data_IF_175925730280
#
_entry.id   IF_175925730280
#
_cell.length_a   1.000
_cell.length_b   1.000
_cell.length_c   1.000
_cell.angle_alpha   90.00
_cell.angle_beta   90.00
_cell.angle_gamma   90.00
#
_symmetry.space_group_name_H-M   'P 1'
#
loop_
_entity.id
_entity.type
_entity.pdbx_description
1 polymer ?
#
# COMPACT_ATOMS: atom_id res chain seq x y z
N UNK A 1 -28.79 -3.48 -8.02
CA UNK A 1 -27.79 -1.99 -7.38
C UNK A 1 -27.17 -2.00 -6.79
N UNK A 2 -27.51 -2.40 -5.31
CA UNK A 2 -26.51 -2.43 -4.55
C UNK A 2 -25.01 -2.43 -4.87
N UNK A 3 -25.38 -4.31 -5.11
CA UNK A 3 -24.02 -5.06 -5.28
C UNK A 3 -23.43 -4.59 -6.14
N UNK A 4 -23.97 -3.52 -7.48
CA UNK A 4 -22.78 -2.57 -8.33
C UNK A 4 -22.56 -1.70 -7.65
N UNK A 5 -22.71 -0.94 -7.09
CA UNK A 5 -22.16 0.37 -5.99
C UNK A 5 -21.22 0.17 -5.19
N UNK A 6 -21.22 -1.45 -4.56
CA UNK A 6 -19.86 -1.41 -3.77
C UNK A 6 -18.94 -1.95 -4.59
N UNK A 7 -18.58 -2.46 -6.03
CA UNK A 7 -17.71 -3.15 -6.54
C UNK A 7 -17.21 -1.50 -7.79
N UNK A 8 -17.74 -0.45 -7.49
CA UNK A 8 -17.55 0.51 -8.25
C UNK A 8 -16.16 1.61 -8.15
N UNK A 9 -15.50 1.80 -8.79
CA UNK A 9 -13.88 3.08 -8.37
C UNK A 9 -14.35 4.33 -7.64
N UNK A 10 -13.49 4.40 -6.75
CA UNK A 10 -13.78 5.68 -5.85
C UNK A 10 -13.63 7.23 -7.34
N UNK A 11 -13.64 6.92 -8.52
CA UNK A 11 -13.47 8.04 -9.03
C UNK A 11 -14.78 8.02 -10.07
N UNK A 12 -15.46 6.22 -10.39
CA UNK A 12 -17.10 6.60 -10.31
C UNK A 12 -18.11 6.92 -9.41
N UNK A 13 -17.78 6.77 -8.39
CA UNK A 13 -18.73 6.93 -7.42
C UNK A 13 -18.73 8.70 -7.18
N UNK A 14 -17.66 9.44 -6.97
CA UNK A 14 -17.23 10.78 -7.10
C UNK A 14 -17.99 11.23 -8.37
N UNK A 15 -18.01 10.77 -9.54
CA UNK A 15 -18.56 11.42 -10.34
C UNK A 15 -20.44 11.39 -10.12
N UNK A 16 -20.68 9.81 -10.21
CA UNK A 16 -22.08 9.76 -9.91
C UNK A 16 -22.33 10.36 -8.73
N UNK A 17 -22.45 10.77 -7.37
CA UNK A 17 -22.17 11.61 -6.28
C UNK A 17 -22.61 12.95 -7.09
N UNK A 18 -21.40 13.51 -7.33
CA UNK A 18 -21.38 14.72 -8.15
C UNK A 18 -22.60 14.84 -9.28
N UNK A 19 -22.89 14.42 -9.88
CA UNK A 19 -24.10 14.66 -11.05
C UNK A 19 -25.30 13.57 -10.24
N UNK A 20 -25.76 13.41 -9.19
CA UNK A 20 -26.58 12.65 -8.35
C UNK A 20 -27.39 12.21 -8.98
N UNK A 21 -26.48 11.12 -9.82
CA UNK A 21 -27.39 9.99 -10.26
C UNK A 21 -27.18 8.74 -9.31
N UNK A 22 -26.53 8.81 -8.21
CA UNK A 22 -26.83 8.35 -6.66
C UNK A 22 -26.55 9.08 -5.79
N UNK A 23 -27.34 8.78 -4.74
CA UNK A 23 -26.87 9.68 -3.44
C UNK A 23 -25.92 9.27 -2.69
N UNK A 24 -25.04 9.97 -1.66
CA UNK A 24 -23.90 9.58 -1.20
C UNK A 24 -23.96 8.38 -0.07
N UNK A 25 -25.03 8.93 0.62
CA UNK A 25 -25.72 7.38 1.42
C UNK A 25 -26.15 6.14 0.56
N UNK A 26 -26.53 6.02 -0.53
CA UNK A 26 -26.82 5.11 -1.17
C UNK A 26 -24.99 4.16 -1.20
N UNK A 27 -24.21 5.50 -1.83
CA UNK A 27 -22.98 4.49 -1.55
C UNK A 27 -22.26 4.05 -0.45
N UNK A 28 -22.42 4.56 0.58
CA UNK A 28 -22.62 4.23 2.25
C UNK A 28 -23.09 3.03 2.36
N UNK A 29 -24.25 3.13 2.14
CA UNK A 29 -25.18 1.81 2.62
C UNK A 29 -24.72 0.65 1.71
N UNK A 30 -24.41 0.71 0.65
CA UNK A 30 -23.61 -0.38 -0.54
C UNK A 30 -22.42 -0.78 0.14
N UNK A 31 -21.13 -0.04 0.84
CA UNK A 31 -20.53 -0.27 1.67
C UNK A 31 -20.47 -1.08 2.74
N UNK A 32 -21.26 -0.51 3.92
CA UNK A 32 -21.17 -0.88 4.98
C UNK A 32 -22.25 -2.50 4.47
N UNK A 33 -23.28 -2.74 3.86
CA UNK A 33 -23.89 -3.68 3.79
C UNK A 33 -22.73 -5.15 3.59
N UNK A 34 -21.64 -4.55 2.59
CA UNK A 34 -21.16 -5.76 1.92
C UNK A 34 -19.96 -6.06 3.11
N UNK A 35 -19.45 -4.57 3.68
CA UNK A 35 -18.48 -5.26 5.29
C UNK A 35 -19.70 -6.45 5.94
N UNK A 36 -20.84 -5.89 6.33
CA UNK A 36 -21.59 -6.55 7.19
C UNK A 36 -21.67 -8.47 6.56
N UNK A 37 -21.89 -8.60 5.24
CA UNK A 37 -21.59 -9.68 4.59
C UNK A 37 -20.17 -10.56 4.22
N UNK A 38 -19.34 -9.27 4.12
CA UNK A 38 -18.10 -10.04 4.08
C UNK A 38 -16.92 -10.57 5.30
N UNK A 39 -17.45 -9.70 6.08
CA UNK A 39 -16.07 -9.00 7.53
C UNK A 39 -16.11 -10.39 8.30
N UNK A 40 -17.46 -11.46 8.78
CA UNK A 40 -17.29 -12.46 9.24
C UNK A 40 -15.82 -13.63 8.84
N UNK A 41 -15.69 -13.43 7.53
CA UNK A 41 -15.19 -14.39 7.26
C UNK A 41 -13.77 -13.95 6.89
N UNK A 42 -13.06 -12.50 6.39
CA UNK A 42 -12.00 -12.13 5.97
C UNK A 42 -11.36 -11.39 7.34
N UNK A 43 -12.22 -10.85 8.42
CA UNK A 43 -12.23 -9.86 9.14
C UNK A 43 -10.67 -9.02 9.11
N UNK A 44 -10.99 -8.17 7.95
CA UNK A 44 -10.25 -6.82 7.35
C UNK A 44 -10.98 -5.57 8.24
N UNK A 45 -11.88 -5.63 8.71
CA UNK A 45 -12.12 -3.90 9.48
C UNK A 45 -12.79 -4.36 10.49
N UNK A 46 -11.73 -3.94 11.61
CA UNK A 46 -11.67 -3.86 12.85
C UNK A 46 -12.69 -2.67 13.58
N UNK A 47 -13.07 -2.26 13.23
CA UNK A 47 -14.12 -1.16 13.59
C UNK A 47 -14.40 -0.33 12.82
N UNK A 48 -16.16 -0.14 12.85
CA UNK A 48 -16.56 0.96 12.06
C UNK A 48 -16.54 1.84 12.76
N UNK A 49 -17.35 3.50 12.23
CA UNK A 49 -17.17 4.57 12.93
C UNK A 49 -18.80 4.49 12.72
N UNK A 50 -19.47 5.58 13.67
CA UNK A 50 -20.91 5.57 13.77
C UNK A 50 -21.50 6.84 13.58
N UNK A 51 -20.47 7.10 12.54
CA UNK A 51 -21.01 9.07 12.01
C UNK A 51 -21.54 8.81 11.03
N UNK A 52 -20.80 7.16 9.73
CA UNK A 52 -20.92 7.53 8.34
C UNK A 52 -21.84 7.63 7.87
N UNK A 53 -23.14 6.85 8.32
CA UNK A 53 -24.33 7.49 7.41
C UNK A 53 -24.98 9.12 7.81
N UNK A 54 -24.43 9.10 8.75
CA UNK A 54 -25.23 11.26 8.99
C UNK A 54 -24.07 11.73 8.10
N UNK A 55 -23.21 11.60 8.43
CA UNK A 55 -22.56 12.30 7.21
C UNK A 55 -22.17 11.98 5.62
N UNK A 56 -23.25 10.95 5.23
CA UNK A 56 -23.45 10.84 4.08
C UNK A 56 -25.01 11.71 3.88
N UNK A 57 -25.48 11.71 4.58
CA UNK A 57 -26.45 12.58 4.83
C UNK A 57 -26.56 14.31 4.85
N UNK A 58 -25.51 14.18 5.61
CA UNK A 58 -24.83 15.94 5.61
C UNK A 58 -24.60 16.04 4.08
N UNK A 59 -23.72 15.25 3.53
CA UNK A 59 -22.81 15.44 2.24
C UNK A 59 -24.04 15.13 1.14
N UNK A 60 -24.60 14.97 1.16
CA UNK A 60 -26.15 14.64 0.30
C UNK A 60 -26.93 16.16 0.18
N UNK A 61 -27.36 16.69 1.60
CA UNK A 61 -27.84 17.92 1.40
C UNK A 61 -26.94 19.13 1.75
N UNK A 62 -25.42 18.78 1.44
CA UNK A 62 -24.51 20.23 1.23
C UNK A 62 -24.64 20.28 -0.55
N UNK A 63 -24.99 18.91 -1.06
CA UNK A 63 -25.05 18.73 -2.89
C UNK A 63 -26.08 19.51 -3.22
N UNK A 64 -27.13 19.40 -2.40
CA UNK A 64 -28.64 19.65 -2.73
C UNK A 64 -28.36 20.96 -2.57
N UNK A 65 -27.72 21.71 -1.88
CA UNK A 65 -27.74 23.19 -1.56
C UNK A 65 -26.65 23.80 -2.37
N UNK A 66 -25.81 23.26 -3.46
CA UNK A 66 -24.84 23.17 -4.40
C UNK A 66 -23.32 23.95 -3.74
N UNK A 67 -23.18 22.86 -2.50
CA UNK A 67 -21.95 22.77 -2.05
C UNK A 67 -21.65 21.75 -2.25
N UNK A 68 -20.23 21.13 -3.18
CA UNK A 68 -19.23 20.63 -3.02
C UNK A 68 -18.13 20.76 -2.42
N UNK A 69 -17.82 19.81 -1.64
CA UNK A 69 -16.17 19.71 -0.36
C UNK A 69 -15.40 19.64 -0.91
N UNK A 70 -15.17 18.82 -2.27
CA UNK A 70 -13.61 18.91 -2.92
C UNK A 70 -14.13 17.28 -3.65
N UNK A 71 -12.91 16.79 -4.62
CA UNK A 71 -13.30 15.71 -5.47
C UNK A 71 -13.65 14.49 -5.22
N UNK A 72 -13.19 14.33 -3.98
CA UNK A 72 -13.96 12.92 -2.69
C UNK A 72 -15.25 13.31 -2.53
N UNK A 73 -16.13 13.85 -2.58
CA UNK A 73 -17.37 14.87 -2.28
C UNK A 73 -18.60 13.31 -1.89
N UNK A 74 -18.43 12.91 -0.41
CA UNK A 74 -19.26 11.57 -0.14
C UNK A 74 -19.09 10.57 -0.48
N UNK A 75 -17.39 9.98 -0.91
CA UNK A 75 -17.15 8.82 -1.49
C UNK A 75 -16.33 8.17 0.00
N UNK A 76 -16.93 6.90 -0.02
CA UNK A 76 -17.03 5.97 1.33
C UNK A 76 -15.42 5.88 1.32
N UNK A 77 -14.65 5.41 2.29
CA UNK A 77 -13.90 4.75 2.32
C UNK A 77 -13.03 3.95 3.54
N UNK A 78 -12.01 3.25 3.49
CA UNK A 78 -11.16 2.52 4.83
C UNK A 78 -10.21 2.94 5.29
N UNK A 79 -9.47 2.73 6.31
CA UNK A 79 -8.25 3.12 6.80
C UNK A 79 -7.64 2.29 7.86
N UNK A 80 -6.26 2.02 7.44
CA UNK A 80 -5.42 0.94 7.95
C UNK A 80 -4.92 1.64 9.87
N UNK A 81 -5.55 0.96 10.55
CA UNK A 81 -5.47 0.92 11.32
C UNK A 81 -4.50 1.68 12.45
N UNK A 82 -2.94 2.05 11.67
CA UNK A 82 -1.90 2.28 11.86
C UNK A 82 -2.06 3.93 11.48
N UNK A 83 -3.00 4.25 11.08
CA UNK A 83 -3.20 6.09 10.97
C UNK A 83 -3.95 6.42 12.03
N UNK A 84 -3.21 7.80 12.95
CA UNK A 84 -4.36 8.58 13.84
C UNK A 84 -5.80 8.89 13.04
N UNK A 85 -6.80 8.78 13.77
CA UNK A 85 -7.92 9.27 13.58
C UNK A 85 -8.70 9.75 14.89
N UNK A 86 -9.07 11.18 14.72
CA UNK A 86 -9.36 12.03 15.83
C UNK A 86 -10.54 10.98 16.28
N UNK A 87 -11.30 10.82 17.53
CA UNK A 87 -12.24 10.26 17.84
C UNK A 87 -12.50 8.63 17.75
N UNK A 88 -11.71 8.21 16.56
CA UNK A 88 -11.50 7.15 16.59
C UNK A 88 -10.43 5.80 17.44
N UNK A 89 -11.03 4.56 17.78
CA UNK A 89 -9.98 3.80 18.40
C UNK A 89 -8.71 3.76 17.57
N UNK A 90 -7.59 3.98 17.81
CA UNK A 90 -6.19 3.53 16.46
C UNK A 90 -5.75 2.92 17.69
N UNK A 91 -5.39 1.01 17.57
CA UNK A 91 -4.51 0.72 18.14
C UNK A 91 -2.98 0.32 17.46
N UNK A 92 -3.22 0.51 16.22
CA UNK A 92 -1.74 -0.10 15.59
C UNK A 92 -1.55 -1.25 15.71
N UNK A 93 -2.55 -1.96 16.10
CA UNK A 93 -2.59 -3.79 16.30
C UNK A 93 -1.86 -4.40 17.20
N UNK A 94 -1.18 -3.06 18.69
CA UNK A 94 -0.78 -3.58 19.57
C UNK A 94 -1.89 -3.38 20.96
N UNK A 95 -1.71 -4.26 22.03
CA UNK A 95 -2.32 -4.47 23.01
C UNK A 95 -2.58 -3.36 24.04
N UNK A 96 -1.70 -2.88 24.26
CA UNK A 96 -1.40 -2.19 25.31
C UNK A 96 -2.14 -0.56 24.64
N UNK A 97 -2.36 -0.78 23.38
CA UNK A 97 -3.38 0.93 22.72
C UNK A 97 -4.72 -0.18 22.61
N UNK A 98 -4.94 -0.86 22.67
CA UNK A 98 -6.82 -1.50 22.20
C UNK A 98 -7.98 -0.04 22.75
N UNK A 99 -7.89 0.20 23.52
CA UNK A 99 -9.02 1.30 23.97
C UNK A 99 -8.26 2.99 23.42
N UNK A 100 -7.17 3.42 22.96
CA UNK A 100 -6.54 4.59 22.21
C UNK A 100 -6.97 5.44 21.85
N UNK A 101 -7.34 6.52 21.46
CA UNK A 101 -8.20 7.43 21.14
C UNK A 101 -7.46 8.26 20.86
N UNK A 102 -6.93 9.10 19.42
CA UNK A 102 -6.18 10.00 19.20
C UNK A 102 -7.00 11.57 19.66
N UNK A 103 -6.56 12.44 19.18
CA UNK A 103 -6.85 13.73 19.47
C UNK A 103 -6.86 14.12 18.44
N UNK A 104 -6.03 14.01 17.48
CA UNK A 104 -6.07 14.39 16.03
C UNK A 104 -6.36 13.52 14.89
N UNK A 105 -6.25 14.18 13.67
CA UNK A 105 -6.11 13.27 12.67
C UNK A 105 -4.73 13.14 12.06
N UNK A 106 -4.47 11.93 11.72
CA UNK A 106 -3.13 11.90 10.86
C UNK A 106 -3.31 12.70 9.68
N UNK A 107 -2.04 13.37 8.85
CA UNK A 107 -2.37 14.44 8.01
C UNK A 107 -2.95 13.82 6.34
N UNK A 108 -2.50 12.45 6.31
CA UNK A 108 -3.71 11.81 5.27
C UNK A 108 -5.20 11.75 5.46
N UNK A 109 -5.78 11.76 6.92
CA UNK A 109 -6.89 11.65 7.33
C UNK A 109 -7.00 12.73 7.15
N UNK A 110 -7.20 14.15 7.87
CA UNK A 110 -7.42 15.39 7.18
C UNK A 110 -8.00 15.90 5.72
N UNK A 111 -6.66 15.28 4.85
CA UNK A 111 -6.48 15.44 3.64
C UNK A 111 -7.89 14.98 3.18
N UNK A 112 -8.33 13.41 3.13
CA UNK A 112 -9.46 12.91 2.74
C UNK A 112 -10.59 13.57 3.00
N UNK A 113 -10.55 13.58 4.56
CA UNK A 113 -12.04 14.80 4.82
C UNK A 113 -12.18 15.73 4.26
N UNK A 114 -11.03 16.56 4.25
CA UNK A 114 -11.42 17.51 3.23
C UNK A 114 -11.57 18.06 1.93
N UNK A 115 -11.19 17.01 1.48
CA UNK A 115 -11.31 16.50 -0.02
C UNK A 115 -13.07 16.30 -0.03
N UNK A 116 -13.30 15.65 1.18
CA UNK A 116 -15.03 15.03 1.15
C UNK A 116 -15.14 13.59 1.42
N UNK A 117 -14.18 12.79 1.11
CA UNK A 117 -14.41 11.56 1.88
C UNK A 117 -14.92 11.23 3.15
N UNK A 118 -15.71 9.95 3.09
CA UNK A 118 -16.53 9.80 4.54
C UNK A 118 -16.02 8.28 4.94
N UNK A 119 -15.14 8.33 6.29
CA UNK A 119 -14.58 7.34 6.39
C UNK A 119 -15.64 6.00 6.83
N UNK A 120 -15.59 5.06 6.44
CA UNK A 120 -16.13 3.97 7.04
C UNK A 120 -16.00 3.27 8.59
N UNK A 121 -14.91 3.22 8.52
CA UNK A 121 -14.15 2.58 9.71
C UNK A 121 -12.44 2.08 9.94
N UNK A 122 -11.92 1.41 10.35
CA UNK A 122 -10.79 0.85 10.45
C UNK A 122 -10.29 -0.68 9.85
N UNK A 123 -9.13 -0.84 9.40
CA UNK A 123 -8.53 -1.64 8.59
C UNK A 123 -8.06 -2.33 9.16
N UNK A 124 -7.78 -3.66 9.69
CA UNK A 124 -6.76 -4.61 10.17
C UNK A 124 -5.01 -4.57 10.05
N UNK A 125 -3.98 -4.63 11.03
CA UNK A 125 -2.50 -4.62 10.25
C UNK A 125 -2.04 -5.31 11.63
N UNK A 126 -0.85 -5.65 11.46
CA UNK A 126 -0.05 -6.49 12.67
C UNK A 126 0.38 -5.41 13.66
N UNK A 127 0.80 -5.89 14.69
CA UNK A 127 1.22 -4.89 15.66
C UNK A 127 2.42 -3.98 15.20
N UNK A 128 2.29 -2.88 15.23
CA UNK A 128 2.67 -1.24 14.52
C UNK A 128 3.42 -1.74 13.16
N UNK A 129 2.27 -2.36 11.69
CA UNK A 129 2.81 -2.62 11.08
C UNK A 129 4.00 -3.44 10.89
N UNK A 130 4.11 -4.04 11.63
CA UNK A 130 6.35 -5.02 11.00
C UNK A 130 5.78 -6.20 11.29
N UNK A 131 4.69 -6.69 10.27
CA UNK A 131 4.80 -8.08 10.01
C UNK A 131 4.30 -8.34 8.05
N UNK A 132 4.71 -9.40 7.60
CA UNK A 132 4.34 -9.90 6.05
C UNK A 132 3.12 -10.21 5.58
N UNK A 133 2.57 -10.68 7.71
CA UNK A 133 0.97 -11.02 7.48
C UNK A 133 0.19 -10.51 8.22
N UNK A 134 -0.94 -10.07 7.94
CA UNK A 134 -1.92 -9.28 8.86
C UNK A 134 -2.65 -10.35 9.89
N UNK A 135 -2.14 -10.32 10.98
CA UNK A 135 -2.30 -10.79 12.17
C UNK A 135 -1.91 -10.18 13.62
N UNK A 136 -2.56 -9.79 14.43
CA UNK A 136 -2.54 -8.98 16.01
C UNK A 136 -3.58 -9.94 17.44
N UNK A 137 -2.68 -9.49 18.38
CA UNK A 137 -3.00 -10.20 19.28
C UNK A 137 -4.78 -9.37 19.93
N UNK A 138 -4.72 -8.23 19.39
CA UNK A 138 -6.19 -7.30 19.54
C UNK A 138 -7.31 -7.76 18.83
N UNK A 139 -6.97 -8.27 17.49
CA UNK A 139 -8.23 -8.48 16.63
C UNK A 139 -8.01 -9.88 15.71
N UNK A 140 -7.21 -10.40 15.87
CA UNK A 140 -6.43 -11.40 15.16
C UNK A 140 -5.90 -11.38 14.01
N UNK A 141 -6.39 -12.79 12.98
CA UNK A 141 -5.70 -12.81 11.73
C UNK A 141 -6.63 -11.97 10.84
N UNK A 142 -6.47 -11.25 9.70
CA UNK A 142 -7.23 -11.40 8.39
C UNK A 142 -6.92 -12.26 7.45
N UNK A 143 -7.92 -12.72 6.43
CA UNK A 143 -8.04 -14.01 5.30
C UNK A 143 -7.72 -13.06 4.15
N UNK A 144 -7.29 -13.63 2.95
CA UNK A 144 -7.05 -13.48 1.55
C UNK A 144 -8.55 -13.86 1.53
N UNK A 145 -9.30 -12.81 0.80
CA UNK A 145 -10.24 -12.98 -0.25
C UNK A 145 -10.87 -14.22 -1.02
N UNK A 146 -10.08 -14.36 -1.78
CA UNK A 146 -9.61 -15.31 -3.06
C UNK A 146 -9.75 -16.57 -2.20
N UNK A 147 -8.75 -17.11 -0.96
CA UNK A 147 -8.94 -17.68 -0.41
C UNK A 147 -8.28 -17.85 1.07
N UNK A 148 -9.71 -18.27 1.42
CA UNK A 148 -9.48 -17.78 3.44
C UNK A 148 -8.26 -18.92 3.86
N UNK A 149 -7.70 -20.13 3.36
CA UNK A 149 -6.94 -20.21 3.92
C UNK A 149 -5.42 -19.81 3.39
N UNK A 150 -5.28 -18.37 3.12
CA UNK A 150 -4.23 -17.54 2.65
C UNK A 150 -4.18 -17.08 3.60
N UNK A 151 -2.75 -16.09 3.61
CA UNK A 151 -2.89 -14.05 4.09
C UNK A 151 -3.27 -13.50 2.53
N UNK A 152 -3.71 -12.27 3.05
CA UNK A 152 -3.83 -11.18 2.51
C UNK A 152 -2.61 -10.63 2.60
N UNK A 153 -1.47 -10.98 3.02
CA UNK A 153 -0.18 -10.10 2.91
C UNK A 153 -0.31 -9.42 4.40
N UNK A 154 0.81 -8.52 4.56
CA UNK A 154 0.94 -7.34 5.45
C UNK A 154 1.74 -6.52 4.72
N UNK A 155 2.09 -5.46 5.51
CA UNK A 155 1.18 -5.21 6.82
C UNK A 155 -0.11 -4.43 6.37
N UNK A 156 -0.44 -4.04 5.51
CA UNK A 156 -1.50 -3.44 4.80
C UNK A 156 -2.43 -4.52 3.99
N UNK A 157 -2.48 -5.62 4.89
CA UNK A 157 -3.83 -7.08 4.73
C UNK A 157 -5.11 -6.43 4.75
N UNK A 158 -5.14 -6.05 5.83
CA UNK A 158 -6.71 -5.19 6.26
C UNK A 158 -6.94 -4.34 5.05
N UNK A 159 -6.45 -3.57 4.75
CA UNK A 159 -6.96 -2.64 3.48
C UNK A 159 -7.05 -3.16 2.20
N UNK A 160 -6.40 -4.38 2.05
CA UNK A 160 -6.20 -5.08 0.34
C UNK A 160 -7.38 -5.81 0.33
N UNK A 161 -7.70 -6.76 2.00
CA UNK A 161 -8.42 -7.41 1.61
C UNK A 161 -10.03 -7.07 1.41
N UNK A 162 -9.82 -5.73 2.26
CA UNK A 162 -11.69 -5.16 2.05
C UNK A 162 -11.81 -4.56 0.89
N UNK A 163 -10.91 -4.24 -0.07
CA UNK A 163 -10.77 -2.89 -1.20
C UNK A 163 -11.29 -4.34 -1.87
N UNK A 164 -10.52 -5.84 -2.06
CA UNK A 164 -10.20 -6.24 -2.98
C UNK A 164 -11.74 -7.25 -2.96
N UNK A 165 -12.39 -7.48 -1.41
CA UNK A 165 -13.83 -7.38 -1.29
C UNK A 165 -15.03 -7.02 -1.61
N UNK A 166 -14.75 -5.49 -1.26
CA UNK A 166 -15.91 -4.76 -2.43
C UNK A 166 -16.63 -3.75 -0.98
N UNK A 167 -15.49 -3.48 0.11
CA UNK A 167 -16.29 -3.16 1.46
C UNK A 167 -15.82 -2.00 1.42
N UNK A 168 -14.72 -1.79 0.32
CA UNK A 168 -15.03 0.08 0.62
C UNK A 168 -13.82 0.46 -0.77
N UNK A 169 -14.49 1.18 -2.27
CA UNK A 169 -13.80 1.73 -3.17
C UNK A 169 -11.84 1.73 -3.08
N UNK A 170 -11.23 2.70 -1.78
CA UNK A 170 -9.78 2.45 -1.58
C UNK A 170 -10.02 2.11 0.25
N UNK A 171 -8.49 2.63 0.18
CA UNK A 171 -7.70 2.53 1.46
C UNK A 171 -6.59 3.09 1.33
N UNK A 172 -5.70 3.54 2.45
CA UNK A 172 -4.41 3.97 3.22
C UNK A 172 -3.47 3.09 3.53
N UNK A 173 -2.42 2.90 2.77
CA UNK A 173 -1.16 1.68 3.20
C UNK A 173 -0.03 2.45 3.37
N UNK A 174 0.26 1.63 4.33
CA UNK A 174 1.91 2.20 4.67
C UNK A 174 2.86 0.99 3.98
N UNK A 175 3.74 1.28 3.23
CA UNK A 175 4.64 0.65 3.14
C UNK A 175 6.51 0.75 3.17
N UNK A 176 6.87 -0.14 4.33
CA UNK A 176 8.53 -0.12 4.95
C UNK A 176 9.07 -1.04 3.92
N UNK A 177 9.30 -1.99 3.47
CA UNK A 177 9.45 -3.69 2.47
C UNK A 177 8.82 -3.45 1.47
N UNK A 178 7.70 -3.38 1.73
CA UNK A 178 6.39 -3.91 0.59
C UNK A 178 4.64 -4.02 0.90
N UNK A 179 4.84 -3.23 2.10
CA UNK A 179 3.67 -3.72 2.76
C UNK A 179 2.08 -2.53 2.12
N UNK A 180 2.16 -2.41 1.08
CA UNK A 180 1.70 -1.76 0.09
C UNK A 180 1.25 -2.83 -0.93
N UNK A 181 2.71 -2.87 -1.66
CA UNK A 181 2.75 -3.76 -3.01
C UNK A 181 2.51 -5.17 -2.68
N UNK A 182 3.13 -5.68 -2.24
CA UNK A 182 2.60 -7.53 -1.55
C UNK A 182 1.21 -7.35 -1.25
N UNK A 183 0.78 -6.56 -0.53
CA UNK A 183 -0.91 -6.94 0.24
C UNK A 183 -1.99 -6.72 -1.79
N UNK A 184 -1.28 -5.71 -2.62
CA UNK A 184 -1.78 -5.31 -3.43
C UNK A 184 -1.36 -6.41 -4.70
N UNK A 185 -0.10 -7.01 -4.69
CA UNK A 185 -0.09 -8.32 -5.31
C UNK A 185 -1.43 -9.70 -5.28
N UNK A 186 -1.12 -9.76 -3.51
CA UNK A 186 -1.78 -11.04 -3.23
C UNK A 186 -3.23 -10.91 -3.05
N UNK A 187 -4.11 -9.98 -3.15
CA UNK A 187 -5.15 -9.40 -3.52
C UNK A 187 -5.63 -8.69 -4.47
N UNK A 188 -5.07 -8.75 -5.67
CA UNK A 188 -5.13 -8.00 -6.82
C UNK A 188 -5.73 -6.94 -7.20
N UNK A 189 -5.48 -6.15 -5.97
CA UNK A 189 -5.91 -4.50 -6.40
C UNK A 189 -4.37 -4.03 -6.99
N UNK A 190 -5.18 -2.63 -7.16
CA UNK A 190 -3.92 -1.65 -7.63
C UNK A 190 -3.12 -1.00 -6.15
N UNK A 191 -2.18 -1.16 -6.07
CA UNK A 191 -1.48 -0.45 -5.05
C UNK A 191 -0.34 0.44 -5.30
N UNK A 192 -0.11 1.69 -4.46
CA UNK A 192 0.98 2.86 -5.15
C UNK A 192 1.77 3.24 -3.65
N UNK A 193 2.61 2.94 -3.60
CA UNK A 193 4.17 3.11 -2.68
C UNK A 193 5.21 4.48 -3.73
N UNK A 194 3.82 5.95 -3.29
CA UNK A 194 4.50 7.05 -3.78
C UNK A 194 6.63 7.20 -3.38
N UNK A 195 7.07 8.03 -4.22
CA UNK A 195 8.45 8.69 -3.58
C UNK A 195 8.29 8.84 -2.59
N UNK A 196 9.98 8.44 -1.78
CA UNK A 196 9.99 8.89 -0.45
C UNK A 196 10.36 10.16 -0.26
N UNK A 197 8.92 11.02 0.66
CA UNK A 197 9.02 12.16 1.04
C UNK A 197 8.10 13.09 -0.04
N UNK A 198 7.25 12.12 -0.48
CA UNK A 198 5.98 12.76 -1.75
C UNK A 198 4.78 12.87 -0.10
N UNK A 199 4.68 11.72 0.23
CA UNK A 199 3.36 11.78 1.28
C UNK A 199 3.66 11.98 2.59
N UNK A 200 3.19 12.62 3.37
CA UNK A 200 3.47 13.01 5.17
C UNK A 200 2.76 11.68 5.46
N UNK A 201 3.82 11.35 6.49
CA UNK A 201 3.71 10.64 7.70
C UNK A 201 3.13 10.47 9.03
N UNK A 202 3.10 11.90 9.04
CA UNK A 202 2.54 12.35 10.68
C UNK A 202 0.86 11.90 10.68
N UNK A 203 1.05 11.45 12.20
CA UNK A 203 0.09 10.34 12.31
C UNK A 203 -0.22 9.15 12.44
N UNK A 204 1.33 8.87 11.77
CA UNK A 204 1.42 6.98 11.19
C UNK A 204 2.01 6.68 12.49
N UNK A 205 1.73 5.33 12.56
CA UNK A 205 2.35 4.40 13.46
C UNK A 205 2.55 3.09 13.09
N UNK A 206 4.20 2.70 13.10
CA UNK A 206 5.09 3.48 13.93
C UNK A 206 5.57 4.56 12.99
N UNK A 207 6.02 5.52 14.16
CA UNK A 207 6.34 6.98 13.55
C UNK A 207 6.98 7.22 13.21
N UNK A 208 7.95 8.53 11.89
CA UNK A 208 8.92 8.25 11.06
C UNK A 208 9.90 8.84 11.41
N UNK A 209 10.76 8.40 12.66
CA UNK A 209 11.81 9.25 12.73
C UNK A 209 13.03 7.69 12.39
N UNK A 210 14.36 8.45 13.01
CA UNK A 210 15.06 7.49 12.87
C UNK A 210 15.77 7.17 11.91
N UNK A 211 16.20 5.33 11.68
CA UNK A 211 16.70 4.95 10.59
C UNK A 211 15.80 4.62 9.69
N UNK A 212 14.46 4.42 9.57
CA UNK A 212 13.83 4.04 9.34
C UNK A 212 12.51 5.10 8.30
N UNK A 213 13.16 6.42 8.74
CA UNK A 213 12.49 7.66 8.11
C UNK A 213 12.34 7.65 6.37
N UNK A 214 13.49 7.25 5.84
CA UNK A 214 13.65 7.32 4.24
C UNK A 214 12.60 6.38 3.70
N UNK A 215 12.37 4.40 4.56
CA UNK A 215 12.04 3.65 3.94
C UNK A 215 10.19 3.65 4.06
N UNK A 216 9.86 4.62 4.90
CA UNK A 216 8.40 4.14 5.19
C UNK A 216 7.90 5.54 4.45
N UNK A 217 6.71 4.87 3.60
CA UNK A 217 5.85 5.58 3.01
C UNK A 217 4.32 5.16 3.10
N UNK A 218 3.44 6.30 3.32
CA UNK A 218 2.05 6.40 2.78
C UNK A 218 1.48 6.36 1.45
N UNK A 219 0.27 5.89 1.00
CA UNK A 219 0.26 5.47 -0.14
C UNK A 219 -1.41 4.70 -0.45
N UNK A 220 -2.05 5.17 -1.78
CA UNK A 220 -3.47 4.66 -1.71
C UNK A 220 -3.12 3.30 -1.99
N UNK A 221 -4.75 2.81 -1.71
CA UNK A 221 -4.68 1.46 -2.52
C UNK A 221 -6.09 1.20 -2.89
N UNK A 222 -6.08 0.76 -4.05
CA UNK A 222 -8.02 0.78 -4.77
C UNK A 222 -7.79 -0.43 -5.33
N UNK A 223 -9.48 -0.68 -6.32
CA UNK A 223 -9.39 -1.66 -7.09
C UNK A 223 -9.07 -1.07 -8.41
N UNK A 224 -8.95 0.31 -8.90
CA UNK A 224 -8.49 0.69 -9.98
C UNK A 224 -7.38 1.66 -10.16
N UNK A 225 -6.66 1.52 -11.18
CA UNK A 225 -5.36 2.82 -11.43
C UNK A 225 -6.01 3.96 -11.56
N UNK A 226 -7.15 4.37 -11.71
CA UNK A 226 -7.44 5.57 -11.87
C UNK A 226 -7.70 6.49 -10.69
N UNK A 227 -8.21 5.21 -9.55
CA UNK A 227 -8.33 5.82 -8.30
C UNK A 227 -7.14 5.88 -7.28
N UNK A 228 -5.99 5.75 -7.97
CA UNK A 228 -4.47 5.81 -7.27
C UNK A 228 -4.15 7.27 -8.01
N UNK A 229 -4.64 7.86 -9.40
CA UNK A 229 -4.12 9.01 -9.87
C UNK A 229 -5.07 10.14 -9.36
N UNK A 230 -6.31 9.57 -8.69
CA UNK A 230 -7.43 10.36 -8.03
C UNK A 230 -6.81 10.85 -6.78
N UNK A 231 -6.72 9.68 -6.04
CA UNK A 231 -6.17 10.06 -4.45
C UNK A 231 -4.83 10.51 -4.20
N UNK A 232 -3.69 10.43 -5.47
CA UNK A 232 -2.26 11.00 -4.94
C UNK A 232 -2.50 12.09 -4.75
N UNK A 233 -2.93 13.32 -5.63
CA UNK A 233 -3.08 15.03 -5.86
C UNK A 233 -3.31 14.98 -4.43
N UNK A 234 -4.22 14.50 -3.53
CA UNK A 234 -5.15 14.81 -2.41
C UNK A 234 -4.24 14.47 -1.71
N UNK A 235 -2.98 13.50 -1.50
CA UNK A 235 -2.02 12.66 -0.30
C UNK A 235 -1.19 13.70 -0.73
N UNK A 236 -0.58 13.96 -1.53
CA UNK A 236 1.11 14.48 -1.22
C UNK A 236 0.72 15.89 -0.59
N UNK A 237 2.47 16.07 -0.99
CA UNK A 237 3.08 17.87 -0.17
C UNK A 237 2.54 18.27 1.04
N UNK A 238 3.76 18.54 1.46
CA UNK A 238 4.01 19.01 2.74
C UNK A 238 2.45 19.39 3.55
N UNK A 239 3.03 19.11 5.20
CA UNK A 239 2.08 19.54 6.06
C UNK A 239 2.34 20.31 7.33
N UNK A 240 3.94 20.65 7.12
CA UNK A 240 4.92 21.18 8.48
C UNK A 240 4.83 21.07 9.29
N UNK A 241 4.52 19.43 9.84
CA UNK A 241 5.18 18.60 10.08
C UNK A 241 6.02 17.59 9.94
N UNK A 242 5.99 16.81 8.63
CA UNK A 242 7.03 15.76 8.50
C UNK A 242 7.98 16.28 7.71
N UNK A 243 9.16 16.59 8.35
CA UNK A 243 10.53 17.89 7.56
C UNK A 243 11.14 16.77 6.32
N UNK A 244 10.51 15.59 6.07
CA UNK A 244 11.19 14.78 5.14
C UNK A 244 10.56 14.79 3.58
N UNK A 245 9.02 16.02 3.85
CA UNK A 245 8.56 15.97 2.62
C UNK A 245 8.58 17.09 1.83
N UNK A 246 9.08 16.88 0.59
CA UNK A 246 9.23 17.73 -0.46
C UNK A 246 8.28 18.41 -1.12
N UNK A 247 8.42 19.63 -1.76
CA UNK A 247 6.89 20.53 -2.52
C UNK A 247 7.68 19.84 -3.85
N UNK A 248 7.55 19.14 -4.42
CA UNK A 248 8.19 18.31 -5.48
C UNK A 248 6.21 18.45 -6.62
N UNK A 249 6.42 19.15 -7.41
CA UNK A 249 4.99 18.87 -8.95
C UNK A 249 4.96 17.40 -8.94
N UNK A 250 3.74 17.37 -8.80
CA UNK A 250 3.19 16.36 -9.53
C UNK A 250 3.01 16.06 -11.38
N UNK A 251 3.65 15.15 -11.96
CA UNK A 251 3.15 14.90 -13.35
C UNK A 251 1.84 14.39 -13.22
N UNK A 252 1.52 14.43 -14.76
CA UNK A 252 0.41 14.29 -14.69
C UNK A 252 0.00 12.77 -15.73
N UNK A 253 -0.70 11.50 -15.41
CA UNK A 253 -0.09 10.14 -16.10
C UNK A 253 -0.86 10.78 -17.46
N UNK A 254 -1.93 11.51 -17.85
CA UNK A 254 -2.60 11.30 -18.93
C UNK A 254 -2.09 11.97 -20.29
N UNK A 255 -1.15 12.45 -19.90
CA UNK A 255 0.57 13.29 -20.94
C UNK A 255 1.64 12.58 -20.97
N UNK A 256 1.60 11.58 -20.30
CA UNK A 256 2.98 10.59 -20.77
C UNK A 256 3.01 10.22 -22.19
N UNK A 257 3.83 10.69 -22.77
CA UNK A 257 3.66 10.02 -24.22
C UNK A 257 4.68 8.48 -23.81
N UNK A 258 3.86 7.27 -23.68
CA UNK A 258 3.95 6.23 -23.32
C UNK A 258 4.91 5.66 -24.45
N UNK A 259 5.10 5.95 -25.84
CA UNK A 259 5.90 5.36 -27.04
C UNK A 259 7.26 5.91 -26.48
N UNK A 260 7.00 6.55 -26.17
CA UNK A 260 8.61 7.43 -26.29
C UNK A 260 9.52 6.38 -24.66
N UNK A 261 8.85 5.63 -23.97
CA UNK A 261 9.39 5.17 -23.01
C UNK A 261 10.32 4.01 -23.14
N UNK A 262 11.43 4.25 -22.07
CA UNK A 262 12.76 3.21 -22.10
C UNK A 262 12.25 2.36 -20.85
N UNK A 263 11.76 1.29 -21.37
CA UNK A 263 11.29 0.54 -20.12
C UNK A 263 12.24 -0.56 -20.06
N UNK A 264 12.79 -1.18 -18.91
CA UNK A 264 13.40 -2.16 -18.88
C UNK A 264 12.45 -3.36 -17.93
N UNK A 265 12.48 -4.81 -18.54
CA UNK A 265 12.05 -5.87 -17.57
C UNK A 265 12.67 -6.54 -17.18
N UNK A 266 12.09 -7.71 -16.20
CA UNK A 266 12.81 -8.65 -15.81
C UNK A 266 11.93 -9.94 -15.69
N UNK A 267 12.14 -11.09 -15.34
CA UNK A 267 11.24 -11.81 -14.60
C UNK A 267 11.85 -12.56 -13.10
N UNK A 268 13.45 -12.32 -13.06
CA UNK A 268 13.89 -13.29 -12.26
C UNK A 268 14.88 -12.27 -12.22
N UNK A 269 15.74 -12.43 -10.53
CA UNK A 269 16.31 -11.57 -9.87
C UNK A 269 17.78 -11.98 -10.03
N UNK A 270 17.44 -13.83 -10.30
CA UNK A 270 18.82 -14.32 -9.73
C UNK A 270 18.91 -14.49 -8.29
N UNK A 271 18.23 -13.89 -7.12
CA UNK A 271 18.14 -14.24 -5.97
C UNK A 271 16.92 -15.03 -5.88
N UNK A 272 15.73 -14.57 -5.57
CA UNK A 272 14.68 -15.71 -5.42
C UNK A 272 13.95 -15.68 -6.60
N UNK A 273 13.97 -17.38 -7.27
CA UNK A 273 13.48 -17.54 -8.44
C UNK A 273 11.94 -17.69 -8.94
N UNK A 274 10.94 -16.83 -9.40
CA UNK A 274 9.44 -16.62 -8.94
C UNK A 274 9.10 -18.01 -9.54
N UNK A 275 7.76 -18.15 -9.68
CA UNK A 275 6.99 -19.73 -10.06
C UNK A 275 6.71 -18.97 -11.38
N UNK A 276 6.36 -20.42 -12.53
CA UNK A 276 6.22 -20.28 -13.42
C UNK A 276 5.28 -19.33 -14.08
N UNK A 277 3.87 -18.98 -13.12
CA UNK A 277 2.52 -18.05 -13.47
C UNK A 277 3.22 -16.72 -13.02
N UNK A 278 4.02 -16.27 -12.53
CA UNK A 278 4.70 -15.66 -11.76
C UNK A 278 5.12 -14.86 -13.14
N UNK A 279 6.08 -15.36 -13.71
CA UNK A 279 6.77 -15.59 -14.74
C UNK A 279 5.81 -15.02 -15.63
N UNK A 280 5.27 -15.59 -15.85
CA UNK A 280 3.84 -15.45 -17.27
C UNK A 280 2.82 -14.11 -17.00
N UNK A 281 2.53 -13.62 -15.89
CA UNK A 281 2.13 -12.34 -15.28
C UNK A 281 3.01 -10.92 -15.71
N UNK A 282 4.12 -11.49 -15.57
CA UNK A 282 5.01 -10.06 -16.10
C UNK A 282 5.52 -10.09 -17.26
N UNK A 283 5.25 -11.37 -18.11
CA UNK A 283 5.98 -11.51 -19.73
C UNK A 283 4.50 -10.59 -20.09
N UNK A 284 3.15 -11.00 -19.53
CA UNK A 284 2.15 -10.40 -20.39
C UNK A 284 2.14 -8.96 -20.25
N UNK A 285 2.51 -8.20 -19.12
CA UNK A 285 2.67 -6.87 -18.72
C UNK A 285 3.53 -6.32 -19.74
N UNK A 286 4.91 -7.02 -19.67
CA UNK A 286 5.77 -6.58 -20.54
C UNK A 286 5.16 -6.37 -22.22
N UNK A 287 5.07 -7.70 -22.46
CA UNK A 287 4.22 -7.29 -23.84
C UNK A 287 2.95 -6.19 -24.15
N UNK A 288 2.17 -6.18 -23.05
CA UNK A 288 1.04 -4.97 -23.46
C UNK A 288 1.64 -3.72 -23.56
N UNK A 289 2.58 -3.70 -22.94
CA UNK A 289 3.46 -2.39 -22.82
C UNK A 289 3.85 -2.06 -24.11
N UNK A 290 4.85 -2.94 -24.63
CA UNK A 290 5.32 -3.47 -25.88
C UNK A 290 4.93 -3.02 -27.07
N UNK A 291 3.16 -3.47 -27.31
CA UNK A 291 1.99 -3.41 -28.04
C UNK A 291 1.52 -2.43 -27.70
N UNK A 292 2.04 -0.87 -26.86
CA UNK A 292 1.65 0.45 -26.54
C UNK A 292 2.85 1.20 -27.00
N UNK A 293 4.11 0.72 -27.36
CA UNK A 293 5.13 0.88 -28.34
C UNK A 293 6.42 1.66 -27.72
N UNK A 294 6.95 0.96 -26.21
CA UNK A 294 7.46 1.33 -25.77
C UNK A 294 8.91 1.21 -26.06
N UNK A 295 10.00 1.58 -25.92
CA UNK A 295 11.41 1.18 -26.02
C UNK A 295 11.60 -0.29 -24.76
N UNK A 296 11.48 -1.27 -25.31
CA UNK A 296 11.65 -2.15 -24.28
C UNK A 296 13.43 -3.02 -24.80
N UNK A 297 13.85 -3.44 -23.28
CA UNK A 297 14.91 -4.27 -23.37
C UNK A 297 14.89 -4.64 -21.98
N UNK A 298 15.60 -6.47 -22.36
CA UNK A 298 15.45 -6.94 -20.65
C UNK A 298 17.04 -7.07 -20.08
N UNK A 299 16.50 -6.95 -18.75
CA UNK A 299 17.84 -6.32 -17.91
C UNK A 299 17.69 -6.42 -16.41
N UNK A 300 18.44 -7.07 -15.49
CA UNK A 300 18.45 -6.73 -14.10
C UNK A 300 18.91 -5.70 -13.78
N UNK A 301 18.45 -4.74 -12.74
CA UNK A 301 19.45 -3.75 -12.31
C UNK A 301 20.59 -4.11 -11.57
N UNK A 302 21.41 -3.91 -11.34
CA UNK A 302 22.45 -4.02 -10.60
C UNK A 302 23.00 -3.98 -9.12
N UNK A 303 23.38 -4.96 -8.62
CA UNK A 303 23.45 -4.98 -6.76
C UNK A 303 22.66 -5.00 -5.80
N UNK A 304 21.30 -5.78 -6.82
CA UNK A 304 19.63 -5.90 -6.23
C UNK A 304 20.24 -7.12 -4.30
N UNK A 305 20.74 -7.90 -4.29
CA UNK A 305 21.65 -8.81 -3.53
C UNK A 305 22.10 -8.10 -2.41
N UNK A 306 23.00 -6.83 -3.07
CA UNK A 306 23.58 -6.00 -1.62
C UNK A 306 22.62 -5.03 -1.20
N UNK A 307 21.63 -4.55 -2.34
CA UNK A 307 20.56 -3.60 -1.63
C UNK A 307 19.97 -4.02 -0.51
N UNK A 308 19.41 -5.46 -0.73
CA UNK A 308 18.52 -6.25 0.30
C UNK A 308 19.08 -6.31 2.09
N UNK A 309 20.88 -6.72 1.40
CA UNK A 309 21.79 -6.87 2.95
C UNK A 309 22.11 -5.56 3.50
N UNK A 310 22.17 -4.55 2.67
CA UNK A 310 22.06 -3.15 3.55
C UNK A 310 20.93 -2.81 4.20
N UNK A 311 20.11 -2.71 3.57
CA UNK A 311 18.80 -2.72 4.40
C UNK A 311 18.38 -3.18 5.64
N UNK A 312 18.51 -4.47 5.25
CA UNK A 312 18.34 -5.67 6.32
C UNK A 312 19.04 -4.96 7.85
N UNK A 313 20.62 -4.84 7.45
CA UNK A 313 21.48 -4.41 8.38
C UNK A 313 20.85 -3.44 8.95
N UNK A 314 20.06 -2.25 8.44
CA UNK A 314 20.00 -0.80 8.53
C UNK A 314 18.48 -1.09 9.59
N UNK A 315 17.53 -1.90 8.86
CA UNK A 315 16.65 -1.89 9.93
C UNK A 315 17.09 -2.83 11.41
N UNK A 316 18.36 -3.54 11.34
CA UNK A 316 18.56 -4.18 12.77
C UNK A 316 19.91 -3.91 13.48
N UNK A 317 20.05 -2.20 13.08
CA UNK A 317 21.23 -1.56 13.50
C UNK A 317 21.22 -0.93 15.01
N UNK A 318 19.92 -0.77 15.17
CA UNK A 318 20.02 -0.50 16.74
C UNK A 318 19.64 -2.04 17.99
N UNK A 319 19.78 -3.43 17.14
CA UNK A 319 18.88 -4.02 17.96
C UNK A 319 17.62 -4.44 18.03
N UNK A 320 17.01 -3.39 17.19
CA UNK A 320 15.66 -2.93 17.64
C UNK A 320 14.98 -2.64 18.47
N UNK A 321 16.21 -1.69 19.37
CA UNK A 321 15.85 -0.72 20.59
C UNK A 321 14.54 -0.02 20.55
N UNK A 322 14.62 1.07 19.02
CA UNK A 322 13.27 1.57 18.61
C UNK A 322 11.97 0.82 19.01
N UNK A 323 11.76 -0.69 18.25
CA UNK A 323 10.48 -0.91 18.23
C UNK A 323 10.47 -1.45 19.99
N UNK A 324 11.51 -1.92 20.66
CA UNK A 324 10.99 -2.42 21.86
C UNK A 324 10.86 -0.80 22.65
N UNK A 325 11.16 0.89 22.27
CA UNK A 325 10.66 1.48 22.74
C UNK A 325 8.91 2.03 22.80
N UNK A 326 9.13 1.80 21.48
CA UNK A 326 7.27 1.78 20.71
C UNK A 326 6.81 0.84 22.04
N UNK A 327 6.71 -0.41 22.30
CA UNK A 327 6.54 -1.43 22.82
C UNK A 327 5.58 -1.37 24.31
N UNK A 328 7.06 -0.72 24.55
CA UNK A 328 6.82 -0.07 26.29
C UNK A 328 6.22 1.30 26.33
N UNK A 329 5.99 1.92 25.31
CA UNK A 329 5.78 3.29 25.76
C UNK A 329 3.89 3.24 25.43
N UNK A 330 4.15 2.20 24.39
CA UNK A 330 2.27 1.37 24.22
C UNK A 330 1.70 0.99 25.58
N UNK A 331 2.70 0.33 26.74
CA UNK A 331 2.33 -0.26 27.46
C UNK A 331 1.99 -1.59 27.11
N UNK A 332 2.36 -2.05 26.42
CA UNK A 332 2.09 -3.65 25.87
C UNK A 332 2.60 -4.83 26.56
N UNK A 333 2.35 -5.43 27.05
CA UNK A 333 3.75 -6.73 28.04
C UNK A 333 4.25 -7.32 26.95
N UNK A 334 5.43 -7.39 27.60
CA UNK A 334 6.30 -8.27 26.75
C UNK A 334 6.70 -7.92 25.56
N UNK A 335 7.05 -8.52 24.52
CA UNK A 335 7.44 -8.16 23.29
C UNK A 335 6.28 -8.19 22.20
N UNK A 336 4.91 -8.12 23.46
CA UNK A 336 3.37 -8.16 22.37
C UNK A 336 3.53 -9.73 21.41
N UNK A 337 2.62 -8.92 20.27
CA UNK A 337 2.50 -10.41 19.52
C UNK A 337 3.98 -10.74 18.72
N UNK A 338 4.92 -10.37 19.22
CA UNK A 338 6.55 -10.34 18.07
C UNK A 338 6.90 -11.39 19.07
N UNK A 339 6.29 -11.93 20.15
CA UNK A 339 7.56 -12.82 21.07
C UNK A 339 7.67 -14.34 20.41
N UNK A 340 6.97 -14.47 19.08
CA UNK A 340 6.86 -15.44 18.42
C UNK A 340 7.53 -15.63 17.04
N UNK A 341 8.08 -14.40 16.80
CA UNK A 341 8.73 -14.26 15.76
C UNK A 341 9.92 -14.06 15.26
N UNK A 342 10.47 -15.12 15.11
CA UNK A 342 12.00 -15.64 15.28
C UNK A 342 13.08 -14.49 14.38
N UNK A 343 12.39 -13.82 13.72
CA UNK A 343 13.53 -12.59 13.06
C UNK A 343 13.37 -11.42 14.05
N UNK A 344 12.08 -11.17 14.60
CA UNK A 344 12.02 -10.08 15.91
C UNK A 344 12.98 -10.32 16.73
N UNK A 345 13.95 -10.34 16.68
CA UNK A 345 14.52 -10.72 18.41
C UNK A 345 15.51 -9.66 18.98
N UNK A 346 15.61 -9.13 20.47
CA UNK A 346 16.09 -7.99 20.21
C UNK A 346 18.08 -8.91 20.70
N UNK A 347 18.63 -7.84 19.86
CA UNK A 347 19.67 -7.68 19.25
C UNK A 347 21.33 -6.75 20.07
N UNK A 348 22.58 -7.42 19.56
CA UNK A 348 23.08 -6.07 19.89
C UNK A 348 23.02 -4.81 19.35
N UNK A 349 22.92 -3.89 19.23
CA UNK A 349 22.96 -2.80 18.58
C UNK A 349 24.84 -2.52 17.90
N UNK A 350 25.05 -2.25 16.53
CA UNK A 350 25.83 -1.92 16.05
C UNK A 350 26.30 -0.70 16.06
N UNK A 351 28.01 -0.84 16.60
CA UNK A 351 28.58 0.28 16.58
C UNK A 351 28.75 1.45 16.00
N UNK A 352 28.93 2.68 16.58
CA UNK A 352 28.64 3.70 15.38
C UNK A 352 29.40 3.73 14.46
N UNK A 353 30.60 3.37 13.68
CA UNK A 353 31.59 3.07 13.19
C UNK A 353 30.60 1.81 12.09
N UNK A 354 30.13 1.00 12.00
CA UNK A 354 29.65 -0.01 11.67
C UNK A 354 28.31 0.34 10.94
N UNK A 355 27.99 1.04 11.80
CA UNK A 355 26.45 2.39 11.11
C UNK A 355 27.10 2.97 9.71
N UNK A 356 27.70 4.24 10.59
CA UNK A 356 28.23 4.53 9.50
C UNK A 356 28.47 4.64 8.22
N UNK A 357 28.96 2.85 8.09
CA UNK A 357 29.92 2.02 7.06
C UNK A 357 28.62 1.40 6.51
N UNK A 358 27.22 1.38 6.66
CA UNK A 358 26.19 0.50 6.61
C UNK A 358 25.31 1.90 6.17
N UNK A 359 25.33 3.27 6.39
CA UNK A 359 24.51 4.38 6.15
C UNK A 359 25.45 4.34 4.47
N UNK A 360 26.78 4.52 4.19
CA UNK A 360 27.54 4.74 3.50
C UNK A 360 27.78 3.83 2.54
N UNK A 361 27.39 2.91 2.45
CA UNK A 361 26.93 1.71 1.33
C UNK A 361 25.89 1.72 0.89
N UNK A 362 24.17 2.26 1.45
CA UNK A 362 23.41 2.70 1.12
C UNK A 362 23.18 4.04 0.25
N UNK A 363 23.99 4.76 0.64
CA UNK A 363 24.39 5.72 -0.29
C UNK A 363 25.19 5.32 -1.70
N UNK A 364 25.89 4.76 -1.49
CA UNK A 364 26.75 4.09 -3.26
C UNK A 364 25.68 3.43 -3.88
N UNK A 365 24.86 2.29 -3.24
CA UNK A 365 23.55 1.64 -3.62
C UNK A 365 22.78 2.68 -4.40
N UNK A 366 22.41 3.16 -3.73
CA UNK A 366 21.64 4.55 -4.47
C UNK A 366 22.08 5.32 -5.37
N UNK A 367 23.22 5.65 -5.14
CA UNK A 367 24.19 6.20 -7.01
C UNK A 367 24.09 5.55 -7.51
N UNK A 368 24.39 4.33 -6.99
CA UNK A 368 24.83 3.57 -8.24
C UNK A 368 23.50 3.14 -9.39
N UNK A 369 22.62 2.88 -8.76
CA UNK A 369 21.11 2.51 -9.32
C UNK A 369 20.86 3.59 -9.72
N UNK A 370 20.39 5.27 -9.19
CA UNK A 370 20.07 6.03 -10.25
C UNK A 370 21.18 6.50 -11.42
N UNK A 371 22.44 6.19 -11.54
CA UNK A 371 23.28 6.22 -12.88
C UNK A 371 22.78 5.22 -13.56
N UNK A 372 22.16 3.95 -13.13
CA UNK A 372 21.56 2.60 -14.15
C UNK A 372 20.35 3.98 -14.88
N UNK A 373 19.49 4.54 -14.01
CA UNK A 373 18.59 4.56 -14.31
C UNK A 373 18.23 6.02 -14.95
N UNK A 374 19.07 6.36 -15.59
CA UNK A 374 19.64 7.57 -16.68
C UNK A 374 19.40 7.54 -17.68
N UNK A 375 19.23 6.20 -18.26
CA UNK A 375 18.57 5.94 -19.43
C UNK A 375 17.13 4.90 -19.36
N UNK A 376 16.90 4.63 -17.93
CA UNK A 376 15.17 4.09 -17.69
C UNK A 376 14.25 4.77 -17.37
N UNK A 377 13.17 4.91 -18.06
CA UNK A 377 12.00 5.46 -17.61
C UNK A 377 11.17 4.77 -16.92
N UNK A 378 11.06 3.25 -17.14
CA UNK A 378 10.37 2.42 -16.18
C UNK A 378 10.60 0.71 -15.96
N UNK A 379 10.45 0.21 -15.18
CA UNK A 379 11.13 -0.92 -14.66
C UNK A 379 9.58 -1.85 -14.57
N UNK A 380 9.53 -3.45 -14.95
CA UNK A 380 8.64 -4.02 -14.84
C UNK A 380 9.53 -4.81 -14.47
N UNK A 381 8.90 -5.56 -13.09
CA UNK A 381 9.12 -7.11 -12.53
C UNK A 381 7.70 -7.40 -11.03
N UNK A 382 8.20 -8.69 -11.10
CA UNK A 382 7.92 -9.15 -10.23
C UNK A 382 7.45 -8.44 -8.88
N UNK A 383 6.36 -8.21 -8.71
CA UNK A 383 5.81 -7.88 -7.08
C UNK A 383 6.25 -8.77 -6.41
N UNK A 384 6.31 -9.52 -6.13
CA UNK A 384 6.56 -10.69 -5.33
C UNK A 384 6.90 -12.18 -6.12
N UNK A 385 7.79 -13.04 -5.61
CA UNK A 385 8.47 -14.20 -5.92
C UNK A 385 7.03 -15.20 -6.66
N UNK A 386 6.15 -14.92 -5.92
CA UNK A 386 5.14 -16.04 -6.03
C UNK A 386 3.54 -15.58 -5.43
N UNK A 387 2.46 -16.09 -5.65
CA UNK A 387 1.27 -15.62 -5.37
C UNK A 387 0.68 -15.97 -3.91
N UNK A 388 -0.55 -15.24 -2.94
CA UNK A 388 -0.23 -15.82 -2.03
C UNK A 388 0.05 -17.12 -1.30
N UNK A 389 0.75 -17.01 0.24
CA UNK A 389 0.74 -18.13 0.49
C UNK A 389 -0.20 -18.79 2.23
N UNK A 390 -0.11 -19.82 2.26
CA UNK A 390 -0.94 -20.21 3.77
C UNK A 390 -0.30 -19.00 4.92
N UNK A 391 -1.50 -19.04 5.54
CA UNK A 391 -0.88 -18.55 6.56
C UNK A 391 0.02 -19.13 7.93
N UNK A 392 1.04 -18.13 8.07
CA UNK A 392 2.33 -18.77 8.95
C UNK A 392 4.03 -19.16 8.28
N UNK A 393 3.58 -18.96 7.05
CA UNK A 393 4.54 -19.25 6.14
C UNK A 393 5.63 -18.29 5.51
N UNK A 394 5.09 -16.76 5.89
CA UNK A 394 5.43 -15.85 5.80
C UNK A 394 7.50 -15.29 5.63
N UNK A 395 7.76 -15.59 7.46
CA UNK A 395 9.07 -15.73 7.38
C UNK A 395 10.26 -16.82 6.38
N UNK A 396 9.37 -17.75 5.84
CA UNK A 396 10.13 -19.18 5.09
C UNK A 396 9.51 -18.57 3.94
N UNK A 397 8.51 -17.84 3.18
CA UNK A 397 8.78 -17.83 1.87
C UNK A 397 8.44 -16.31 1.67
N UNK A 398 8.72 -15.21 2.28
CA UNK A 398 8.64 -13.70 1.67
C UNK A 398 9.77 -12.54 1.90
N UNK A 399 10.36 -13.91 3.30
CA UNK A 399 11.95 -12.35 3.55
C UNK A 399 12.64 -12.66 2.95
N UNK A 400 13.08 -11.19 2.25
CA UNK A 400 14.14 -11.16 1.85
C UNK A 400 14.06 -11.44 0.16
N UNK A 401 13.39 -11.25 -0.35
CA UNK A 401 12.64 -11.34 -1.58
C UNK A 401 13.29 -10.72 -2.69
N UNK A 402 13.83 -9.45 -2.09
CA UNK A 402 14.63 -8.45 -3.42
C UNK A 402 13.53 -7.62 -3.99
N UNK A 403 12.68 -8.16 -4.42
CA UNK A 403 12.03 -7.72 -5.40
C UNK A 403 11.03 -6.27 -5.58
N UNK A 404 10.60 -6.29 -4.01
CA UNK A 404 10.10 -4.99 -3.95
C UNK A 404 10.91 -4.40 -2.79
N UNK A 405 11.52 -5.09 -1.87
CA UNK A 405 12.25 -3.97 -0.58
C UNK A 405 13.78 -3.34 -0.93
N UNK A 406 14.12 -3.58 -1.78
CA UNK A 406 15.07 -2.20 -2.80
C UNK A 406 14.45 -1.05 -3.05
N UNK A 407 13.59 -1.29 -3.53
CA UNK A 407 13.20 0.35 -3.31
C UNK A 407 11.93 1.12 -2.65
N UNK A 408 12.41 0.37 -1.20
CA UNK A 408 12.21 1.27 0.10
C UNK A 408 13.67 1.86 0.48
N UNK A 409 14.49 1.09 -0.06
CA UNK A 409 16.01 1.40 0.25
C UNK A 409 16.38 2.74 -0.80
N UNK A 410 15.69 2.45 -1.78
CA UNK A 410 15.96 3.83 -3.01
C UNK A 410 15.20 4.67 -3.40
N UNK A 411 14.00 4.63 -2.41
CA UNK A 411 12.78 5.94 -2.08
C UNK A 411 12.16 6.24 -3.33
N UNK A 412 12.14 4.89 -4.60
CA UNK A 412 11.65 5.17 -5.86
C UNK A 412 10.05 4.73 -5.61
N UNK A 413 9.50 5.59 -6.40
CA UNK A 413 7.84 5.29 -6.63
C UNK A 413 7.40 3.69 -7.33
N UNK A 414 6.79 3.05 -6.90
CA UNK A 414 6.29 2.03 -7.64
C UNK A 414 4.48 1.62 -7.72
N UNK A 415 3.78 1.00 -8.65
CA UNK A 415 3.07 0.62 -8.57
C UNK A 415 2.31 -0.85 -8.78
N UNK A 416 1.67 -1.55 -8.14
CA UNK A 416 1.63 -3.05 -8.20
C UNK A 416 0.09 -3.16 -8.99
N UNK A 417 -0.36 -4.11 -10.04
CA UNK A 417 -1.26 -3.90 -10.37
C UNK A 417 -1.55 -5.08 -10.82
N UNK A 418 -2.35 -5.68 -10.80
CA UNK A 418 -2.99 -6.80 -11.06
C UNK A 418 -2.50 -7.39 -12.53
N UNK A 419 -1.43 -8.49 -12.76
CA UNK A 419 -1.21 -8.83 -14.54
C UNK A 419 -1.42 -10.03 -14.35
N UNK A 420 -2.18 -11.09 -13.74
CA UNK A 420 -2.44 -12.13 -14.00
C UNK A 420 -3.37 -13.10 -13.04
N UNK A 421 -3.57 -14.06 -13.25
CA UNK A 421 -4.97 -15.15 -12.17
C UNK A 421 -4.46 -16.55 -12.47
N UNK A 422 -4.36 -17.22 -11.59
CA UNK A 422 -4.10 -18.74 -11.40
C UNK A 422 -5.08 -19.06 -11.79
N UNK A 423 -5.16 -20.63 -12.21
CA UNK A 423 -6.28 -21.74 -12.52
C UNK A 423 -7.51 -21.80 -11.06
N UNK A 424 -6.48 -21.86 -9.94
CA UNK A 424 -7.59 -21.29 -8.45
C UNK A 424 -8.00 -20.38 -8.63
N UNK A 425 -8.44 -18.95 -9.54
CA UNK A 425 -8.12 -18.18 -9.43
C UNK A 425 -7.74 -16.72 -8.56
N UNK A 426 -6.43 -17.33 -8.21
CA UNK A 426 -5.20 -16.24 -7.22
C UNK A 426 -4.85 -15.42 -7.92
N UNK A 427 -4.98 -13.96 -7.70
CA UNK A 427 -4.27 -13.45 -8.83
C UNK A 427 -3.03 -13.35 -8.20
N UNK A 428 -2.39 -12.47 -9.30
CA UNK A 428 -0.95 -11.97 -9.26
C UNK A 428 -0.44 -10.70 -9.84
N UNK A 429 0.10 -10.03 -8.76
CA UNK A 429 0.53 -8.46 -9.26
C UNK A 429 1.80 -8.39 -10.11
N UNK A 430 1.93 -7.31 -10.34
CA UNK A 430 3.27 -6.84 -11.49
C UNK A 430 3.66 -5.59 -11.14
N UNK A 431 4.66 -5.27 -10.54
CA UNK A 431 5.26 -3.98 -9.99
C UNK A 431 5.49 -3.53 -11.32
N UNK A 432 5.39 -1.92 -11.21
CA UNK A 432 6.07 -0.89 -12.25
C UNK A 432 6.25 0.12 -11.57
N UNK A 433 7.91 0.05 -11.69
CA UNK A 433 9.03 1.14 -10.84
C UNK A 433 9.09 2.03 -11.59
N UNK A 434 9.17 3.66 -11.39
CA UNK A 434 9.69 4.89 -11.89
C UNK A 434 10.91 5.76 -10.98
N UNK A 435 11.71 6.33 -11.79
CA UNK A 435 12.47 7.27 -11.33
C UNK A 435 12.01 8.05 -10.30
N UNK A 436 12.59 8.44 -9.26
CA UNK A 436 12.12 8.95 -8.31
C UNK A 436 11.48 10.38 -8.71
N UNK A 437 10.19 10.76 -8.18
CA UNK A 437 9.26 12.23 -8.05
C UNK A 437 8.25 11.98 -9.99
N UNK A 438 8.07 10.38 -9.90
CA UNK A 438 8.26 9.95 -11.75
C UNK A 438 6.69 9.48 -11.41
N UNK A 439 6.38 9.49 -10.20
CA UNK A 439 4.84 8.87 -10.14
C UNK A 439 3.77 8.96 -11.42
N UNK A 440 3.92 9.64 -12.13
CA UNK A 440 3.30 10.03 -13.74
C UNK A 440 3.59 8.55 -14.72
N UNK A 441 4.77 8.33 -14.96
CA UNK A 441 5.29 7.27 -15.41
C UNK A 441 4.70 5.84 -15.02
N UNK A 442 4.93 5.90 -13.46
CA UNK A 442 4.46 4.73 -12.86
C UNK A 442 2.92 3.72 -12.93
N UNK A 443 2.07 5.14 -12.79
CA UNK A 443 0.65 4.98 -13.46
C UNK A 443 0.04 5.29 -14.61
N UNK A 444 0.57 5.90 -15.72
CA UNK A 444 0.77 5.49 -16.61
C UNK A 444 1.02 4.30 -17.98
N UNK A 445 1.73 3.66 -16.88
CA UNK A 445 2.29 2.57 -17.35
C UNK A 445 1.31 1.28 -17.15
N UNK A 446 1.33 1.42 -15.43
CA UNK A 446 0.11 0.52 -14.58
C UNK A 446 -1.48 0.46 -15.08
N UNK A 447 -2.17 1.71 -16.11
CA UNK A 447 -2.97 1.91 -16.79
C UNK A 447 -3.34 1.19 -18.31
N UNK A 448 -2.16 0.78 -18.69
CA UNK A 448 -1.87 0.24 -19.96
C UNK A 448 -1.67 -1.54 -18.95
N UNK A 449 -1.24 -1.67 -18.32
CA UNK A 449 -1.10 -3.01 -17.56
C UNK A 449 -2.46 -3.91 -17.31
N UNK A 450 -3.37 -3.12 -16.99
CA UNK A 450 -4.43 -2.90 -15.98
C UNK A 450 -5.94 -3.07 -17.11
N UNK A 451 -5.64 -2.42 -18.22
CA UNK A 451 -6.63 -2.47 -19.01
C UNK A 451 -6.33 -3.50 -19.87
N UNK A 452 -5.01 -4.10 -20.24
CA UNK A 452 -4.67 -5.60 -20.76
C UNK A 452 -4.65 -6.77 -20.20
N UNK A 453 -4.66 -6.72 -18.39
CA UNK A 453 -4.93 -7.90 -17.99
C UNK A 453 -7.22 -7.95 -17.80
N UNK A 454 -7.67 -6.68 -17.45
CA UNK A 454 -8.44 -6.94 -17.33
C UNK A 454 -8.84 -6.24 -15.98
N UNK A 455 -7.49 -5.86 -15.41
CA UNK A 455 -7.22 -5.29 -13.85
C UNK A 455 -8.11 -6.20 -12.69
N UNK A 456 -8.59 -5.79 -11.90
CA UNK A 456 -9.69 -6.53 -10.53
C UNK A 456 -10.36 -7.28 -10.95
N UNK A 457 -10.90 -8.15 -10.11
CA UNK A 457 -11.92 -9.25 -10.33
C UNK A 457 -12.56 -9.32 -9.11
N UNK A 458 -13.80 -9.76 -8.75
CA UNK A 458 -14.18 -9.33 -7.43
C UNK A 458 -14.00 -10.85 -7.00
N UNK A 459 -13.64 -11.13 -6.18
CA UNK A 459 -13.36 -12.73 -5.29
C UNK A 459 -14.77 -13.55 -5.36
N UNK A 460 -14.85 -14.82 -5.35
CA UNK A 460 -15.99 -15.29 -4.68
C UNK A 460 -16.42 -15.62 -3.40
N UNK A 461 -16.83 -14.97 -2.47
CA UNK A 461 -17.01 -14.68 -1.64
C UNK A 461 -18.39 -14.43 -0.80
#
# INVERSE_FOLDING_TARGET
>A
MTDELCFASATWLAEAIRTRRISSLEAVDACLARIEEVNPRINAVVRLTDDARERAGQADEDLAAGTVRGPLHGVPFTLKDSLDTAGVVTTAGTIGWRDRVPDRDATVVTRLKAAGAILLGKTNTPEFTWSDETDNDVFGRTSNPYDLSRTPGGSSGGPAAIVAAGGAPFDIGSDTGDSIRQPAHVCGIAGLKPTSGRVPRTGHWPGHQGLFESFTQLGPMARRVEDLTLLLPILAGPDGEDPHVAPVALGDPSIVAVDELRVVSFTDNGIRTPTPETVVAVEAATSALAAAGVRLRTEVPPGLDEAWATLDGLIRADGFAWLHRLIEAAGTPGWGSYATRDWITPGVPLPGDELTALIERADAIRARLLRWLADVDLIVCPAMPQPAIRHGESSASWFGDTYSDVHNLTGWPAVVVRGGTLPDGLPIGVQLIAPPWREDIALAGAHIVEAASGGWQAPDL
#
